data_IF_542111812930
#
_entry.id   IF_542111812930
#
_cell.length_a   1.000
_cell.length_b   1.000
_cell.length_c   1.000
_cell.angle_alpha   90.00
_cell.angle_beta   90.00
_cell.angle_gamma   90.00
#
_symmetry.space_group_name_H-M   'P 1'
#
loop_
_entity.id
_entity.type
_entity.pdbx_description
1 polymer ?
#
# COMPACT_ATOMS: atom_id res chain seq x y z
N UNK A 1 -8.52 21.49 -2.87
CA UNK A 1 -7.91 20.03 -1.62
C UNK A 1 -7.21 18.89 -2.54
N UNK A 2 -6.63 18.11 -2.19
CA UNK A 2 -6.16 16.85 -3.13
C UNK A 2 -6.42 16.33 -1.85
N UNK A 3 -7.52 14.88 -2.44
CA UNK A 3 -7.79 13.59 -1.70
C UNK A 3 -6.81 12.41 -2.17
N UNK A 4 -6.94 11.95 -1.24
CA UNK A 4 -6.13 10.25 -1.32
C UNK A 4 -6.85 9.28 -0.35
N UNK A 5 -6.80 8.13 -2.02
CA UNK A 5 -7.94 6.82 -0.98
C UNK A 5 -6.73 6.23 0.05
N UNK A 6 -7.31 5.84 1.10
CA UNK A 6 -6.47 4.75 2.30
C UNK A 6 -6.79 3.32 1.48
N UNK A 7 -5.82 2.28 1.61
CA UNK A 7 -6.34 1.41 0.83
C UNK A 7 -6.66 0.34 2.32
N UNK A 8 -6.73 0.13 3.27
CA UNK A 8 -6.02 -0.46 4.32
C UNK A 8 -7.34 -1.46 4.76
N UNK A 9 -8.91 -1.20 3.76
CA UNK A 9 -9.62 -2.38 4.19
C UNK A 9 -9.76 -2.60 2.24
N UNK A 10 -8.91 -2.78 1.51
CA UNK A 10 -9.10 -3.56 0.24
C UNK A 10 -8.86 -5.15 0.42
N UNK A 11 -8.05 -5.47 0.84
CA UNK A 11 -7.18 -6.67 1.49
C UNK A 11 -7.70 -7.39 2.71
N UNK A 12 -7.59 -6.37 3.51
CA UNK A 12 -8.08 -7.26 5.37
C UNK A 12 -9.02 -5.98 5.93
N UNK A 13 -9.75 -6.72 7.09
CA UNK A 13 -10.35 -6.07 7.86
C UNK A 13 -9.45 -4.72 8.84
N UNK A 14 -9.60 -3.55 8.85
CA UNK A 14 -8.93 -2.98 8.83
C UNK A 14 -10.22 -1.68 9.91
N UNK A 15 -9.69 -1.43 11.15
CA UNK A 15 -10.22 -0.58 11.96
C UNK A 15 -11.03 -1.43 13.27
N UNK A 16 -11.55 -0.75 13.95
CA UNK A 16 -13.31 -1.13 14.39
C UNK A 16 -14.26 -1.17 14.40
N UNK A 17 -14.41 -0.81 13.28
CA UNK A 17 -15.78 -1.67 12.45
C UNK A 17 -15.74 -3.00 11.91
N UNK A 18 -16.96 -3.75 12.12
CA UNK A 18 -17.22 -5.15 11.58
C UNK A 18 -17.50 -4.95 9.68
N UNK A 19 -16.77 -4.07 9.22
CA UNK A 19 -16.72 -4.02 7.74
C UNK A 19 -16.28 -5.05 7.36
N UNK A 20 -17.28 -5.49 6.12
CA UNK A 20 -16.79 -6.60 5.09
C UNK A 20 -15.35 -5.66 3.94
N UNK A 21 -14.71 -7.19 3.71
CA UNK A 21 -13.49 -6.63 2.90
C UNK A 21 -14.49 -6.47 1.38
N UNK A 22 -13.76 -5.33 0.89
CA UNK A 22 -14.75 -5.50 -0.48
C UNK A 22 -14.33 -5.82 -1.35
N UNK A 23 -15.40 -6.69 -2.32
CA UNK A 23 -14.90 -7.53 -3.84
C UNK A 23 -14.21 -6.67 -4.42
N UNK A 24 -13.71 -7.23 -5.69
CA UNK A 24 -12.94 -6.70 -6.60
C UNK A 24 -13.80 -5.96 -7.56
N UNK A 25 -14.71 -6.05 -7.80
CA UNK A 25 -16.10 -5.68 -7.94
C UNK A 25 -16.25 -4.63 -7.58
N UNK A 26 -16.38 -4.19 -6.27
CA UNK A 26 -16.49 -2.95 -5.86
C UNK A 26 -15.16 -1.84 -5.97
N UNK A 27 -14.08 -2.30 -5.52
CA UNK A 27 -12.92 -1.72 -5.50
C UNK A 27 -12.58 -1.26 -6.88
N UNK A 28 -13.08 -2.17 -8.29
CA UNK A 28 -13.01 -1.34 -9.78
C UNK A 28 -14.37 -0.35 -9.82
N UNK A 29 -15.34 -0.19 -8.79
CA UNK A 29 -16.30 0.57 -9.03
C UNK A 29 -15.37 1.95 -8.33
N UNK A 30 -14.63 1.85 -7.04
CA UNK A 30 -14.21 2.88 -6.26
C UNK A 30 -13.22 3.41 -7.09
N UNK A 31 -12.46 2.69 -7.66
CA UNK A 31 -11.16 3.52 -8.42
C UNK A 31 -11.64 3.82 -9.53
N UNK A 32 -12.50 3.25 -10.03
CA UNK A 32 -12.77 4.32 -11.49
C UNK A 32 -13.81 5.39 -11.26
N UNK A 33 -14.58 5.78 -10.47
CA UNK A 33 -14.95 6.70 -9.69
C UNK A 33 -13.98 7.56 -9.15
N UNK A 34 -13.18 7.17 -8.48
CA UNK A 34 -11.49 8.35 -8.17
C UNK A 34 -11.08 9.23 -9.25
N UNK A 35 -10.67 7.82 -10.33
CA UNK A 35 -10.22 8.41 -11.76
C UNK A 35 -11.36 9.38 -12.41
N UNK A 36 -12.34 9.16 -12.46
CA UNK A 36 -13.36 10.00 -12.93
C UNK A 36 -13.48 11.53 -12.52
N UNK A 37 -13.39 11.66 -11.47
CA UNK A 37 -13.51 13.23 -10.11
C UNK A 37 -11.85 13.58 -9.70
N UNK A 38 -10.51 13.02 -11.01
CA UNK A 38 -10.02 13.64 -10.10
C UNK A 38 -8.46 12.87 -9.45
N UNK A 39 -8.98 12.12 -8.57
CA UNK A 39 -8.63 11.27 -7.45
C UNK A 39 -7.66 10.23 -8.09
N UNK A 40 -6.73 10.62 -7.82
CA UNK A 40 -5.01 10.12 -8.85
C UNK A 40 -4.03 9.26 -7.82
N UNK A 41 -4.40 9.05 -6.57
CA UNK A 41 -3.52 9.07 -5.30
C UNK A 41 -4.39 7.94 -4.31
N UNK A 42 -3.28 6.81 -3.82
CA UNK A 42 -3.48 5.68 -3.20
C UNK A 42 -3.08 5.82 -1.76
N UNK A 43 -3.17 6.15 -0.98
CA UNK A 43 -2.11 5.73 -0.22
C UNK A 43 -2.17 3.90 0.92
N UNK A 44 -1.11 3.25 0.61
CA UNK A 44 -1.01 2.19 0.68
C UNK A 44 0.18 1.38 1.53
N UNK A 45 0.15 0.26 1.88
CA UNK A 45 1.73 -0.14 2.89
C UNK A 45 1.54 -1.33 2.41
N UNK A 46 2.74 -1.96 1.99
CA UNK A 46 3.41 -3.20 2.02
C UNK A 46 3.04 -4.19 3.00
N UNK A 47 2.45 -3.98 4.46
CA UNK A 47 1.95 -4.71 5.21
C UNK A 47 0.61 -5.10 5.44
N UNK A 48 -0.42 -4.24 4.56
CA UNK A 48 -1.64 -5.02 4.29
C UNK A 48 -1.83 -6.43 3.32
N UNK A 49 -0.88 -7.05 3.52
CA UNK A 49 -1.05 -8.44 3.36
C UNK A 49 -1.09 -8.35 1.61
N UNK A 50 -2.02 -8.88 1.30
CA UNK A 50 -1.99 -9.42 -0.19
C UNK A 50 -2.12 -7.76 -1.08
N UNK A 51 -2.23 -6.94 -1.13
CA UNK A 51 -2.98 -5.36 -1.22
C UNK A 51 -2.31 -5.18 -2.69
N UNK A 52 -0.74 -6.02 -2.99
CA UNK A 52 -0.39 -5.76 -4.83
C UNK A 52 -1.24 -6.14 -5.61
N UNK A 53 -1.34 -7.82 -5.10
CA UNK A 53 -2.17 -8.90 -5.41
C UNK A 53 -3.71 -8.47 -6.35
N UNK A 54 -4.27 -7.58 -4.90
CA UNK A 54 -5.83 -6.95 -5.24
C UNK A 54 -5.86 -6.14 -6.33
N UNK A 55 -4.47 -4.87 -6.43
CA UNK A 55 -4.49 -3.85 -7.32
C UNK A 55 -3.86 -4.51 -8.84
N UNK A 56 -3.49 -5.64 -8.73
CA UNK A 56 -2.98 -6.25 -9.70
C UNK A 56 -3.94 -6.61 -11.03
N UNK A 57 -5.53 -6.39 -10.19
CA UNK A 57 -6.56 -7.10 -10.48
C UNK A 57 -7.44 -5.42 -11.07
N UNK A 58 -7.13 -4.72 -11.03
CA UNK A 58 -7.79 -3.78 -11.25
C UNK A 58 -7.23 -2.95 -12.14
N UNK A 59 -7.27 -2.07 -13.04
CA UNK A 59 -6.93 -0.86 -13.41
C UNK A 59 -6.47 0.32 -13.17
N UNK A 60 -4.70 0.38 -12.35
CA UNK A 60 -4.26 1.05 -11.74
C UNK A 60 -3.58 2.21 -12.58
N UNK A 61 -3.99 2.01 -14.17
CA UNK A 61 -2.99 2.88 -15.02
C UNK A 61 -3.18 4.50 -14.46
N UNK A 62 -2.54 4.99 -14.50
CA UNK A 62 -2.55 6.66 -13.97
C UNK A 62 -2.75 6.95 -12.43
N UNK A 63 -3.03 5.95 -11.60
CA UNK A 63 -2.70 6.09 -10.27
C UNK A 63 -1.20 6.13 -9.78
N UNK A 64 -1.40 7.00 -8.98
CA UNK A 64 0.39 7.15 -7.89
C UNK A 64 -0.14 6.49 -6.92
N UNK A 65 0.74 5.83 -5.88
CA UNK A 65 0.75 4.83 -5.19
C UNK A 65 1.95 5.90 -3.79
N UNK A 66 1.60 6.21 -2.63
CA UNK A 66 2.37 5.65 -1.56
C UNK A 66 2.33 4.83 -1.15
N UNK A 67 3.33 4.38 -0.27
CA UNK A 67 3.15 3.11 0.39
C UNK A 67 4.02 3.21 1.57
N UNK A 68 3.96 2.01 2.48
CA UNK A 68 4.85 2.02 3.60
C UNK A 68 5.40 1.07 4.12
N UNK A 69 6.55 1.44 4.54
CA UNK A 69 7.42 0.20 5.10
C UNK A 69 7.37 0.14 6.50
N UNK A 70 7.50 -1.02 7.04
CA UNK A 70 7.64 -1.25 8.59
C UNK A 70 8.98 -2.19 8.64
N UNK A 71 9.46 -1.57 10.30
CA UNK A 71 10.95 -1.77 10.47
C UNK A 71 10.30 -4.05 10.41
N UNK A 72 11.36 -4.89 10.21
CA UNK A 72 10.84 -6.19 10.89
C UNK A 72 11.54 -6.07 12.43
N UNK A 73 10.63 -7.24 12.74
CA UNK A 73 10.99 -7.38 14.23
C UNK A 73 12.50 -7.83 14.69
N UNK A 74 12.77 -8.58 13.62
CA UNK A 74 14.46 -9.51 13.55
C UNK A 74 15.58 -8.46 12.92
N UNK A 75 14.93 -7.26 12.35
CA UNK A 75 16.30 -5.88 11.85
C UNK A 75 17.15 -6.12 12.25
N UNK A 76 17.40 -6.63 13.92
CA UNK A 76 19.22 -6.39 13.90
C UNK A 76 19.93 -7.80 13.60
N UNK A 77 19.23 -9.22 13.14
CA UNK A 77 19.86 -10.11 12.27
C UNK A 77 20.12 -9.93 10.96
N UNK A 78 19.73 -8.90 10.48
CA UNK A 78 19.23 -8.65 8.59
C UNK A 78 21.22 -7.61 8.95
N UNK A 79 21.52 -8.58 7.92
CA UNK A 79 23.09 -8.14 7.54
C UNK A 79 22.92 -6.83 6.64
N UNK A 80 22.23 -6.26 5.99
CA UNK A 80 21.82 -5.26 4.98
C UNK A 80 20.83 -4.86 4.93
N UNK A 81 20.04 -3.69 5.92
CA UNK A 81 18.84 -3.10 6.15
C UNK A 81 18.26 -2.48 4.51
N UNK A 82 19.17 -1.78 4.31
CA UNK A 82 19.22 -1.45 3.00
C UNK A 82 18.48 -2.21 1.20
N UNK A 83 19.23 -3.11 1.19
CA UNK A 83 19.13 -3.75 0.16
C UNK A 83 17.76 -4.89 1.09
N UNK A 84 17.87 -5.04 1.69
CA UNK A 84 16.38 -6.12 2.45
C UNK A 84 14.87 -4.70 2.20
N UNK A 85 15.12 -3.91 2.58
CA UNK A 85 13.85 -2.81 1.73
C UNK A 85 14.29 -2.66 0.26
N UNK A 86 14.99 -2.52 -0.07
CA UNK A 86 15.47 -2.39 -1.81
C UNK A 86 14.51 -3.54 -1.99
N UNK A 87 14.80 -4.61 -1.67
CA UNK A 87 14.03 -5.98 -2.27
C UNK A 87 12.65 -5.97 -1.95
N UNK A 88 12.24 -5.51 -0.96
CA UNK A 88 10.79 -5.75 -0.79
C UNK A 88 9.84 -4.71 -1.50
N UNK A 89 10.65 -3.41 -1.56
CA UNK A 89 10.30 -2.33 -2.77
C UNK A 89 9.80 -3.00 -4.31
N UNK A 90 11.28 -3.66 -4.50
CA UNK A 90 10.86 -4.10 -5.94
C UNK A 90 9.99 -4.84 -6.27
N UNK A 91 9.82 -6.03 -5.23
CA UNK A 91 8.80 -7.22 -5.72
C UNK A 91 7.68 -6.56 -5.33
N UNK A 92 7.03 -5.96 -4.53
CA UNK A 92 5.73 -5.10 -4.87
C UNK A 92 5.93 -3.65 -5.70
N UNK A 93 6.44 -3.59 -6.38
CA UNK A 93 6.53 -2.36 -7.39
C UNK A 93 6.20 -3.45 -8.67
N UNK A 94 7.24 -4.72 -9.13
CA UNK A 94 6.72 -5.74 -10.01
C UNK A 94 5.73 -5.87 -10.03
N UNK A 95 4.98 -7.03 -8.21
CA UNK A 95 3.71 -7.43 -7.97
C UNK A 95 2.25 -6.17 -8.94
N UNK A 96 2.49 -5.27 -8.64
CA UNK A 96 1.83 -3.82 -8.63
C UNK A 96 1.80 -3.31 -10.80
N UNK A 97 3.46 -3.83 -11.10
CA UNK A 97 3.10 -3.04 -12.62
C UNK A 97 3.84 -1.93 -12.78
N UNK A 98 4.24 -1.19 -11.78
CA UNK A 98 4.73 0.31 -11.32
C UNK A 98 5.99 0.18 -11.33
N UNK A 99 7.10 1.21 -11.78
CA UNK A 99 8.46 1.73 -11.54
C UNK A 99 8.70 2.84 -10.69
N UNK A 100 7.65 2.87 -10.07
CA UNK A 100 8.06 3.74 -8.56
C UNK A 100 6.71 3.93 -7.72
N UNK A 101 7.32 4.42 -6.44
CA UNK A 101 6.15 4.81 -5.54
C UNK A 101 6.23 6.80 -5.78
N UNK A 102 5.79 7.03 -5.54
CA UNK A 102 5.27 9.01 -5.25
C UNK A 102 5.73 9.46 -3.83
N UNK A 103 5.57 8.25 -3.14
CA UNK A 103 6.23 8.49 -1.51
C UNK A 103 6.18 7.42 -0.98
N UNK A 104 7.57 6.91 0.01
CA UNK A 104 7.71 6.08 0.77
C UNK A 104 7.90 6.89 2.18
N UNK A 105 6.79 5.88 3.52
CA UNK A 105 6.76 6.37 4.42
C UNK A 105 7.12 5.39 5.29
N UNK A 106 7.53 5.27 7.15
CA UNK A 106 7.74 4.38 7.85
C UNK A 106 6.42 4.44 8.45
N UNK A 107 5.91 3.10 8.71
CA UNK A 107 4.66 2.72 8.84
C UNK A 107 4.55 2.92 10.75
N UNK A 108 5.86 2.47 11.16
CA UNK A 108 5.61 3.06 12.28
C UNK A 108 6.85 3.26 12.62
N UNK A 109 7.06 4.28 13.29
CA UNK A 109 8.55 5.19 14.17
C UNK A 109 8.64 4.03 15.59
N UNK A 110 9.37 3.47 16.21
CA UNK A 110 9.64 2.84 17.54
C UNK A 110 9.85 4.20 17.90
N UNK A 111 9.47 4.53 18.95
CA UNK A 111 9.61 5.80 20.25
C UNK A 111 10.41 4.41 21.09
N UNK A 112 11.82 4.87 20.99
CA UNK A 112 12.68 4.28 21.89
C UNK A 112 11.94 4.75 22.98
N UNK A 113 11.24 4.18 23.98
CA UNK A 113 11.02 4.29 25.41
C UNK A 113 12.02 3.34 26.25
N UNK A 114 13.11 4.72 26.33
CA UNK A 114 13.72 4.78 27.44
C UNK A 114 13.62 4.21 28.96
#
# INVERSE_FOLDING_TARGET
>A
MKVIIGSANFSNKYGISNYKISSIQELKGIISYCKKNGINCIDDAISYGNIDSVFKKIDTKNLNFITKIKLPKNYKLIKNLKLYFLDIIRESLKILGKKKYSCLLAHEVSSNKK
#
